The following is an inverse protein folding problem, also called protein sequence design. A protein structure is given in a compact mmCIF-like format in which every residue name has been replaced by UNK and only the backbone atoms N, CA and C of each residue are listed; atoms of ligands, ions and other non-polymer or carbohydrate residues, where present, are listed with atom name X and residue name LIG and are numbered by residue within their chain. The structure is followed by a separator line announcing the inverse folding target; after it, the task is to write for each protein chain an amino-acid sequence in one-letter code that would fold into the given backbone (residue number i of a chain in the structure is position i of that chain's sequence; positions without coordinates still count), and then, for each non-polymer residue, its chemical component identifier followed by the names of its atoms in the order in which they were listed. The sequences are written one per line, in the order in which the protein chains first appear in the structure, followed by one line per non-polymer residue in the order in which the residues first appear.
data_IF_385689065769
#
_entry.id   IF_385689065769
#
_cell.length_a   1.000
_cell.length_b   1.000
_cell.length_c   1.000
_cell.angle_alpha   90.00
_cell.angle_beta   90.00
_cell.angle_gamma   90.00
#
_symmetry.space_group_name_H-M   'P 1'
#
loop_
_entity.id
_entity.type
_entity.pdbx_description
1 polymer ?
#
# COMPACT_ATOMS: atom_id res chain seq x y z
N UNK A 1 -4.16 3.92 21.23
CA UNK A 1 -5.53 3.66 20.96
C UNK A 1 -6.24 4.83 20.91
N UNK A 2 -5.74 5.61 21.71
CA UNK A 2 -6.20 7.04 22.30
C UNK A 2 -6.71 7.48 20.55
N UNK A 3 -5.81 7.85 20.14
CA UNK A 3 -5.62 8.75 18.93
C UNK A 3 -6.39 8.18 17.85
N UNK A 4 -6.88 7.23 17.46
CA UNK A 4 -7.81 6.64 17.24
C UNK A 4 -9.05 6.92 17.27
N UNK A 5 -9.38 6.68 18.47
CA UNK A 5 -11.15 7.08 19.07
C UNK A 5 -11.28 8.34 18.98
N UNK A 6 -10.19 8.94 19.39
CA UNK A 6 -10.88 10.44 18.81
C UNK A 6 -11.48 10.95 17.56
N UNK A 7 -9.69 10.03 16.53
CA UNK A 7 -10.48 10.40 15.28
C UNK A 7 -11.49 9.91 14.94
N UNK A 8 -12.03 8.66 14.68
CA UNK A 8 -13.13 8.51 14.57
C UNK A 8 -14.28 8.84 15.37
N UNK A 9 -14.62 9.18 16.48
CA UNK A 9 -15.17 10.35 17.02
C UNK A 9 -15.74 11.17 16.19
N UNK A 10 -14.56 12.47 16.02
CA UNK A 10 -14.74 13.34 14.80
C UNK A 10 -15.42 13.39 14.03
N UNK A 11 -15.37 12.27 13.55
CA UNK A 11 -16.04 11.48 12.11
C UNK A 11 -17.70 11.15 12.22
N UNK A 12 -17.44 10.82 13.44
CA UNK A 12 -18.79 10.13 14.04
C UNK A 12 -19.77 11.11 13.99
N UNK A 13 -19.05 12.42 14.79
CA UNK A 13 -19.75 13.90 15.11
C UNK A 13 -20.53 14.82 13.73
N UNK A 14 -19.30 14.23 12.78
CA UNK A 14 -19.23 15.07 11.40
C UNK A 14 -20.93 14.31 10.75
N UNK A 15 -21.04 13.27 10.90
CA UNK A 15 -21.63 12.23 10.17
C UNK A 15 -23.17 12.25 11.01
N UNK A 16 -23.52 12.98 12.09
CA UNK A 16 -24.71 12.82 12.95
C UNK A 16 -24.71 11.47 13.62
N UNK A 17 -23.78 10.79 13.43
CA UNK A 17 -23.71 9.31 14.01
C UNK A 17 -23.38 9.59 15.89
N UNK A 18 -24.79 9.28 16.30
CA UNK A 18 -24.36 8.97 17.83
C UNK A 18 -25.18 7.75 18.66
N UNK A 19 -24.66 7.68 20.00
CA UNK A 19 -25.27 6.58 20.58
C UNK A 19 -24.13 4.69 19.61
N UNK A 20 -25.31 4.24 19.71
CA UNK A 20 -24.96 2.45 19.35
C UNK A 20 -24.17 2.71 18.23
N UNK A 21 -24.75 3.60 17.32
CA UNK A 21 -24.71 3.90 15.85
C UNK A 21 -22.64 3.91 15.66
N UNK A 22 -22.49 4.96 16.91
CA UNK A 22 -21.40 5.50 16.65
C UNK A 22 -20.30 4.09 17.18
N UNK A 23 -20.78 3.49 18.22
CA UNK A 23 -19.98 2.36 18.52
C UNK A 23 -19.61 1.69 17.38
N UNK A 24 -20.87 1.04 16.44
CA UNK A 24 -20.73 0.40 15.81
C UNK A 24 -20.03 0.56 14.51
N UNK A 25 -19.61 2.01 14.24
CA UNK A 25 -18.87 2.26 13.06
C UNK A 25 -17.13 2.64 14.04
N UNK A 26 -16.69 2.59 15.24
CA UNK A 26 -15.73 2.70 15.57
C UNK A 26 -15.14 1.27 15.65
N UNK A 27 -15.80 -0.08 16.05
CA UNK A 27 -15.50 -1.35 16.34
C UNK A 27 -15.40 -1.32 14.35
N UNK A 28 -15.90 -1.26 13.95
CA UNK A 28 -15.93 -2.10 12.24
C UNK A 28 -14.17 -0.84 11.98
N UNK A 29 -14.34 -0.04 12.36
CA UNK A 29 -12.66 0.37 12.09
C UNK A 29 -11.42 -0.27 12.83
N UNK A 30 -11.74 -1.29 14.20
CA UNK A 30 -10.48 -1.87 14.29
C UNK A 30 -9.85 -2.95 13.71
N UNK A 31 -8.72 -2.93 14.17
CA UNK A 31 -8.23 -4.72 13.45
C UNK A 31 -9.14 -5.91 13.85
N UNK A 32 -9.30 -6.75 13.21
CA UNK A 32 -9.73 -8.20 13.01
C UNK A 32 -9.54 -8.43 14.42
N UNK A 33 -8.82 -8.81 14.58
CA UNK A 33 -8.13 -9.10 15.93
C UNK A 33 -8.62 -8.52 17.05
N UNK A 34 -9.07 -7.27 17.28
CA UNK A 34 -9.88 -6.57 18.53
C UNK A 34 -11.46 -6.34 17.88
N UNK A 35 -11.36 -6.83 16.89
CA UNK A 35 -13.24 -6.69 16.74
C UNK A 35 -14.01 -7.78 17.07
N UNK A 36 -13.52 -9.15 17.04
CA UNK A 36 -14.75 -9.75 17.67
C UNK A 36 -14.58 -9.65 19.56
N UNK A 37 -13.69 -8.96 20.15
CA UNK A 37 -13.55 -8.32 21.67
C UNK A 37 -14.13 -7.49 22.27
N UNK A 38 -14.06 -6.52 20.58
CA UNK A 38 -14.74 -5.32 21.02
C UNK A 38 -16.28 -5.58 21.01
N UNK A 39 -16.72 -6.30 20.32
CA UNK A 39 -18.28 -6.71 19.86
C UNK A 39 -18.71 -7.57 21.10
N UNK A 40 -17.91 -8.10 22.12
CA UNK A 40 -18.54 -8.85 22.99
C UNK A 40 -18.98 -7.76 24.48
N UNK A 41 -17.78 -7.15 24.49
CA UNK A 41 -18.25 -5.75 25.09
C UNK A 41 -19.46 -4.44 25.25
N UNK A 42 -20.39 -5.17 24.52
CA UNK A 42 -21.55 -4.62 24.38
C UNK A 42 -22.08 -3.11 24.42
N UNK A 43 -20.85 -1.87 24.89
CA UNK A 43 -21.09 -0.75 25.21
C UNK A 43 -22.37 -0.07 24.31
N UNK A 44 -23.13 0.69 25.02
CA UNK A 44 -23.87 1.42 24.49
C UNK A 44 -23.39 2.87 23.94
N UNK A 45 -22.52 3.31 24.75
CA UNK A 45 -21.82 4.49 24.26
C UNK A 45 -20.47 4.33 23.69
N UNK A 46 -19.95 5.53 23.10
CA UNK A 46 -18.61 5.18 22.37
C UNK A 46 -17.47 5.88 23.80
N UNK A 47 -17.83 6.48 24.63
CA UNK A 47 -16.87 6.35 25.68
C UNK A 47 -16.68 5.46 26.86
N UNK A 48 -17.90 4.86 27.14
CA UNK A 48 -18.01 3.48 27.68
C UNK A 48 -17.30 2.18 26.68
N UNK A 49 -17.20 2.71 25.32
CA UNK A 49 -16.44 1.44 24.33
C UNK A 49 -14.41 2.15 24.72
N UNK A 50 -14.18 3.38 25.13
CA UNK A 50 -12.92 3.75 25.28
C UNK A 50 -12.46 3.42 26.47
N UNK A 51 -13.19 3.71 27.44
CA UNK A 51 -12.63 2.89 28.95
C UNK A 51 -12.96 1.49 29.19
N UNK A 52 -13.75 0.99 28.60
CA UNK A 52 -14.13 -0.58 29.08
C UNK A 52 -12.53 -1.21 28.59
N UNK A 53 -12.48 -0.95 27.39
CA UNK A 53 -11.65 -1.55 25.85
C UNK A 53 -10.69 -1.10 25.14
N UNK A 54 -10.56 0.38 24.61
CA UNK A 54 -9.75 0.74 24.15
C UNK A 54 -8.28 1.25 25.07
N UNK A 55 -9.03 1.97 26.44
CA UNK A 55 -8.29 2.39 27.34
C UNK A 55 -6.91 1.15 27.74
N UNK A 56 -7.13 0.01 27.88
CA UNK A 56 -6.49 -1.22 27.96
C UNK A 56 -5.36 -1.48 26.68
N UNK A 57 -5.61 -0.57 25.84
CA UNK A 57 -4.66 -1.59 24.55
C UNK A 57 -3.95 -0.08 24.14
N UNK A 58 -3.47 0.73 25.31
CA UNK A 58 -2.67 2.22 24.78
C UNK A 58 -1.26 1.48 24.26
N UNK A 59 -0.86 0.47 24.41
CA UNK A 59 -0.09 0.02 24.11
C UNK A 59 0.28 -0.98 22.80
N UNK A 60 -0.99 -1.34 22.21
CA UNK A 60 -1.23 -1.72 20.72
C UNK A 60 -0.76 -0.99 19.87
N UNK A 61 0.15 -0.79 19.11
CA UNK A 61 1.04 -0.41 18.31
C UNK A 61 -0.05 -0.70 16.64
N UNK A 62 -0.83 0.32 16.48
CA UNK A 62 -1.32 0.27 15.16
C UNK A 62 -0.53 -0.19 14.48
N UNK A 63 0.30 -0.88 13.35
CA UNK A 63 1.14 -0.78 12.20
C UNK A 63 0.59 0.53 11.62
N UNK A 64 1.01 1.68 11.66
CA UNK A 64 1.32 2.82 10.76
C UNK A 64 1.40 2.53 9.82
N UNK A 65 0.73 3.01 8.93
CA UNK A 65 0.54 3.24 7.03
C UNK A 65 1.80 3.10 6.64
N UNK A 66 2.68 2.60 6.39
CA UNK A 66 3.84 2.71 5.95
C UNK A 66 3.83 2.36 5.09
N UNK A 67 4.00 3.50 3.97
CA UNK A 67 3.91 3.71 2.54
C UNK A 67 5.12 2.65 1.87
N UNK A 68 4.76 2.31 0.71
CA UNK A 68 5.70 1.29 -0.38
C UNK A 68 6.88 1.31 0.21
N UNK A 69 7.66 0.45 0.49
CA UNK A 69 8.90 0.24 0.77
C UNK A 69 9.19 -1.41 0.34
N UNK A 70 9.58 -1.48 -1.32
CA UNK A 70 10.41 -2.74 -1.30
C UNK A 70 11.52 -2.88 -0.69
N UNK A 71 12.13 -3.74 -0.11
CA UNK A 71 13.18 -4.15 0.22
C UNK A 71 13.27 -5.46 -0.54
N UNK A 72 13.76 -5.73 -0.98
CA UNK A 72 14.88 -6.95 -1.60
C UNK A 72 16.28 -7.21 -0.73
N UNK A 73 15.95 -8.23 -0.28
CA UNK A 73 16.90 -9.01 1.15
C UNK A 73 17.80 -10.31 -0.20
N UNK A 74 18.55 -9.91 -0.29
CA UNK A 74 19.93 -10.68 -0.98
C UNK A 74 20.52 -11.11 0.09
N UNK A 75 20.00 -12.21 0.63
CA UNK A 75 20.48 -13.51 1.30
C UNK A 75 21.39 -14.60 0.21
N UNK A 76 22.59 -14.50 -0.20
CA UNK A 76 23.27 -15.33 -0.63
C UNK A 76 24.32 -16.03 0.42
N UNK A 77 23.73 -17.57 0.91
CA UNK A 77 24.86 -18.41 1.72
C UNK A 77 24.02 -20.00 1.32
N UNK A 78 24.85 -20.54 0.47
CA UNK A 78 24.67 -21.56 -0.16
C UNK A 78 25.19 -23.08 0.76
N UNK A 79 23.66 -24.04 0.69
CA UNK A 79 24.38 -25.19 1.15
C UNK A 79 23.25 -26.38 1.14
N UNK A 80 23.17 -27.11 0.18
CA UNK A 80 21.65 -27.74 0.11
C UNK A 80 20.62 -28.52 0.27
N UNK A 81 19.60 -29.19 0.16
CA UNK A 81 19.20 -29.96 0.43
C UNK A 81 17.58 -30.63 -0.35
N UNK A 82 17.67 -31.68 -1.52
CA UNK A 82 16.78 -31.92 -2.35
C UNK A 82 15.67 -32.45 -1.81
N UNK A 83 14.55 -31.69 -2.24
CA UNK A 83 13.26 -32.45 -2.19
C UNK A 83 11.85 -31.82 -3.45
N UNK A 84 12.10 -32.61 -3.83
CA UNK A 84 11.14 -33.10 -4.61
C UNK A 84 9.88 -32.58 -4.69
N UNK A 85 8.68 -32.28 -5.82
CA UNK A 85 7.90 -31.87 -6.14
C UNK A 85 6.41 -32.58 -5.51
N UNK A 86 5.45 -31.95 -4.89
CA UNK A 86 3.82 -32.69 -5.82
C UNK A 86 3.28 -31.55 -5.25
N UNK A 87 2.41 -31.69 -6.67
CA UNK A 87 0.44 -31.45 -6.36
C UNK A 87 -0.07 -30.40 -6.04
N UNK A 88 -0.58 -29.24 -6.88
CA UNK A 88 -1.61 -28.26 -6.36
C UNK A 88 -3.09 -28.66 -5.62
N UNK A 89 -3.55 -28.48 -5.34
CA UNK A 89 -5.10 -28.04 -5.74
C UNK A 89 -5.67 -26.34 -5.65
N UNK A 90 -5.90 -25.85 -6.41
CA UNK A 90 -7.03 -25.16 -7.13
C UNK A 90 -8.00 -24.49 -6.09
N UNK A 91 -8.69 -23.24 -6.44
CA UNK A 91 -9.36 -21.80 -6.17
C UNK A 91 -8.70 -21.28 -4.69
N UNK A 92 -8.26 -19.92 -5.54
CA UNK A 92 -9.27 -19.01 -5.50
C UNK A 92 -8.40 -17.95 -6.94
N UNK A 93 -9.23 -18.20 -8.19
CA UNK A 93 -8.79 -17.09 -9.07
C UNK A 93 -9.38 -15.79 -9.09
N UNK A 94 -9.37 -14.67 -7.68
CA UNK A 94 -10.00 -14.01 -7.79
C UNK A 94 -9.05 -13.21 -6.93
N UNK A 95 -7.91 -12.24 -8.10
CA UNK A 95 -8.53 -11.41 -8.37
C UNK A 95 -7.23 -10.57 -9.68
N UNK A 96 -6.83 -11.45 -10.79
CA UNK A 96 -6.61 -10.95 -11.79
C UNK A 96 -7.21 -10.06 -12.58
N UNK A 97 -9.09 -10.22 -12.79
CA UNK A 97 -9.85 -9.18 -13.29
C UNK A 97 -10.10 -8.57 -12.37
N UNK A 98 -10.36 -8.13 -11.30
CA UNK A 98 -10.83 -6.87 -10.74
C UNK A 98 -10.23 -6.02 -10.53
N UNK A 99 -8.55 -6.22 -11.07
CA UNK A 99 -7.58 -5.18 -11.20
C UNK A 99 -7.54 -4.28 -12.48
N UNK A 100 -8.25 -4.88 -13.20
CA UNK A 100 -8.52 -4.44 -14.66
C UNK A 100 -9.50 -2.93 -15.17
N UNK A 101 -10.29 -3.07 -14.06
CA UNK A 101 -11.60 -1.58 -14.12
C UNK A 101 -11.19 -0.61 -13.13
N UNK A 102 -9.97 -0.98 -12.77
CA UNK A 102 -9.83 0.72 -11.73
C UNK A 102 -8.02 0.74 -11.72
N UNK A 103 -7.99 0.18 -13.48
CA UNK A 103 -6.52 0.53 -13.83
C UNK A 103 -6.48 1.76 -14.64
N UNK A 104 -5.78 2.48 -13.99
CA UNK A 104 -5.17 4.02 -14.89
C UNK A 104 -4.00 3.48 -15.98
N UNK A 105 -4.26 3.80 -17.26
CA UNK A 105 -3.27 3.93 -18.29
C UNK A 105 -2.45 5.02 -18.31
N UNK A 106 -0.68 4.74 -18.11
CA UNK A 106 -0.01 5.66 -17.67
C UNK A 106 0.17 6.39 -19.21
N UNK A 107 0.35 6.03 -19.96
CA UNK A 107 -0.02 6.89 -21.54
C UNK A 107 -0.90 7.95 -21.72
N UNK A 108 -2.46 7.42 -21.60
CA UNK A 108 -3.72 8.29 -21.59
C UNK A 108 -4.49 8.60 -20.50
N UNK A 109 -4.15 8.12 -19.40
CA UNK A 109 -4.72 8.13 -17.90
C UNK A 109 -6.31 7.88 -17.96
N UNK A 110 -6.57 7.32 -19.03
CA UNK A 110 -7.70 6.56 -19.14
C UNK A 110 -8.07 5.11 -18.28
N UNK A 111 -8.87 4.72 -17.85
CA UNK A 111 -9.45 3.46 -17.02
C UNK A 111 -9.50 2.23 -18.03
N UNK A 112 -9.29 0.99 -17.57
CA UNK A 112 -9.80 -0.31 -18.30
C UNK A 112 -8.46 -1.00 -19.02
N UNK A 113 -7.30 -0.15 -19.22
CA UNK A 113 -6.25 -1.13 -19.89
C UNK A 113 -4.76 -0.45 -19.31
N UNK A 114 -3.85 -1.16 -19.68
CA UNK A 114 -2.31 -1.02 -19.44
C UNK A 114 -1.53 0.01 -20.48
N UNK A 115 -0.53 0.41 -20.34
CA UNK A 115 -0.06 1.51 -21.08
C UNK A 115 1.07 0.59 -22.27
N UNK A 116 0.90 -0.37 -22.45
CA UNK A 116 0.76 -1.68 -23.23
C UNK A 116 0.19 -2.25 -24.09
N UNK A 117 -1.22 -1.83 -23.60
CA UNK A 117 -2.06 -2.02 -24.51
C UNK A 117 -3.29 -0.71 -25.16
N UNK A 118 -2.48 0.76 -24.85
CA UNK A 118 -2.52 1.94 -25.16
C UNK A 118 -3.16 2.17 -26.63
N UNK A 119 -4.40 2.20 -27.22
CA UNK A 119 -4.49 2.90 -28.59
C UNK A 119 -3.96 3.59 -29.20
N UNK A 120 -3.26 4.55 -27.85
CA UNK A 120 -2.50 6.26 -28.34
C UNK A 120 -1.04 6.03 -28.72
N UNK A 121 -0.67 6.48 -29.53
CA UNK A 121 0.90 6.84 -29.52
C UNK A 121 1.56 7.00 -28.18
N UNK A 122 2.63 6.17 -27.87
CA UNK A 122 3.23 6.57 -26.58
C UNK A 122 3.79 7.28 -26.45
N UNK A 123 3.64 8.42 -25.52
CA UNK A 123 3.92 9.39 -25.20
C UNK A 123 5.14 9.35 -23.89
N UNK A 124 6.48 9.19 -24.54
CA UNK A 124 7.26 9.13 -23.47
C UNK A 124 7.42 10.25 -22.27
N UNK A 125 6.85 10.15 -21.63
CA UNK A 125 6.84 10.64 -20.36
C UNK A 125 7.91 10.31 -19.44
N UNK A 126 8.32 11.74 -18.74
CA UNK A 126 9.91 11.71 -17.98
C UNK A 126 9.42 11.10 -16.60
N UNK A 127 9.20 10.51 -16.06
CA UNK A 127 9.00 9.50 -14.67
C UNK A 127 9.58 10.28 -13.99
N UNK A 128 10.27 10.95 -14.01
CA UNK A 128 10.74 12.07 -12.81
C UNK A 128 10.21 13.72 -12.80
N UNK A 129 9.93 14.17 -13.84
CA UNK A 129 9.27 15.28 -13.85
C UNK A 129 7.84 15.62 -14.43
N UNK A 130 7.51 14.31 -15.34
CA UNK A 130 6.07 13.92 -16.19
C UNK A 130 6.19 15.20 -17.12
N UNK A 131 7.06 15.55 -17.51
CA UNK A 131 7.22 16.26 -18.96
C UNK A 131 7.68 15.62 -20.43
N UNK A 132 7.29 15.42 -21.30
CA UNK A 132 6.82 14.67 -22.53
C UNK A 132 7.89 14.87 -23.27
N UNK A 133 8.79 14.12 -24.02
CA UNK A 133 10.26 14.28 -25.39
C UNK A 133 10.91 14.14 -24.49
N UNK A 134 11.19 13.12 -23.35
CA UNK A 134 12.49 12.24 -23.09
C UNK A 134 11.95 12.21 -21.90
N UNK A 135 12.59 10.61 -21.55
CA UNK A 135 12.61 9.79 -20.76
C UNK A 135 13.63 9.93 -19.29
N UNK A 136 13.62 9.30 -18.10
CA UNK A 136 14.04 9.76 -16.79
C UNK A 136 15.44 9.53 -16.94
N UNK A 137 16.05 8.86 -17.61
CA UNK A 137 17.35 8.80 -17.87
C UNK A 137 17.51 10.37 -18.38
N UNK A 138 17.47 10.97 -19.50
CA UNK A 138 17.97 11.92 -20.26
C UNK A 138 16.92 13.20 -19.55
N UNK A 139 16.39 13.26 -17.85
CA UNK A 139 15.40 14.38 -17.30
C UNK A 139 16.97 15.32 -17.14
N UNK A 140 16.68 16.31 -17.33
CA UNK A 140 18.07 17.48 -17.09
C UNK A 140 17.29 17.85 -15.43
N UNK A 141 16.15 17.83 -14.57
CA UNK A 141 16.05 18.08 -13.65
C UNK A 141 16.57 16.66 -12.74
N UNK A 142 17.30 15.75 -12.71
CA UNK A 142 17.38 14.34 -12.30
C UNK A 142 19.27 14.84 -11.98
N UNK A 143 19.66 15.55 -12.53
CA UNK A 143 21.05 16.11 -12.09
C UNK A 143 21.44 16.57 -11.26
N UNK A 144 20.37 16.94 -9.94
CA UNK A 144 20.52 17.52 -8.77
C UNK A 144 21.01 16.51 -7.89
N UNK A 145 21.14 15.26 -7.96
CA UNK A 145 21.36 14.35 -6.43
C UNK A 145 22.18 13.25 -6.94
N UNK A 146 23.59 13.39 -7.58
CA UNK A 146 24.72 12.81 -7.68
C UNK A 146 25.88 13.43 -7.45
N UNK A 147 26.22 13.49 -6.14
CA UNK A 147 27.69 14.21 -5.56
C UNK A 147 28.10 12.73 -4.82
N UNK A 148 28.20 11.47 -5.49
CA UNK A 148 28.97 10.37 -5.57
C UNK A 148 28.87 9.24 -6.41
N UNK A 149 29.72 8.99 -7.31
CA UNK A 149 29.59 7.61 -7.64
C UNK A 149 30.58 7.97 -9.26
N UNK A 150 31.64 8.76 -9.17
CA UNK A 150 32.85 7.98 -9.86
C UNK A 150 33.30 6.72 -9.37
N UNK A 151 32.88 5.46 -10.42
CA UNK A 151 33.89 4.65 -10.38
C UNK A 151 33.80 4.01 -12.10
N UNK A 152 34.43 3.91 -12.88
CA UNK A 152 35.15 2.72 -13.70
C UNK A 152 34.14 2.16 -15.06
N UNK A 153 34.25 2.30 -15.99
CA UNK A 153 35.45 1.94 -16.78
C UNK A 153 35.05 1.69 -18.24
N UNK A 154 35.76 2.56 -19.57
CA UNK A 154 35.47 2.47 -20.83
C UNK A 154 35.29 1.75 -21.40
N UNK A 155 34.23 1.63 -22.30
CA UNK A 155 34.40 0.62 -23.76
C UNK A 155 35.54 0.98 -24.30
N UNK A 156 36.29 -0.21 -24.70
CA UNK A 156 37.17 -0.15 -26.25
C UNK A 156 36.94 -1.24 -26.79
N UNK A 157 36.22 -1.22 -27.95
CA UNK A 157 35.96 -2.30 -28.90
C UNK A 157 36.82 -1.89 -30.12
N UNK A 158 38.20 -2.84 -30.45
CA UNK A 158 38.29 -3.08 -31.81
C UNK A 158 39.57 -3.89 -31.82
N UNK A 159 39.61 -4.58 -32.51
CA UNK A 159 39.04 -5.07 -33.58
C UNK A 159 39.35 -6.47 -33.98
#
# INVERSE_FOLDING_TARGET
MTTYYHAKLALCGQCGVVGEKAVSCIIRGLPEELRANAYACRCATPEALYSEFLAGLEGYQTPVAAGNSRRGDQVSTGSGFRRAGNTSPSSEKRTAALRKENLRCYNCQKLGHFSGECPEPRMERCRSCQQVGHKQADCSKQRRMDSRSDSSGGRNVKV
#
